data_IF_642260474640
#
_entry.id   IF_642260474640
#
_cell.length_a   1.000
_cell.length_b   1.000
_cell.length_c   1.000
_cell.angle_alpha   90.00
_cell.angle_beta   90.00
_cell.angle_gamma   90.00
#
_symmetry.space_group_name_H-M   'P 1'
#
loop_
_entity.id
_entity.type
_entity.pdbx_description
1 polymer ?
#
# COMPACT_ATOMS: atom_id res chain seq x y z
N UNK A 1 10.28 -8.10 -3.21
CA UNK A 1 9.36 -7.73 -2.51
C UNK A 1 8.53 -6.72 -2.86
N UNK A 2 7.19 -6.64 -2.99
CA UNK A 2 6.28 -5.59 -3.46
C UNK A 2 6.15 -4.68 -2.27
N UNK A 3 6.09 -3.48 -2.15
CA UNK A 3 4.77 -2.61 -1.19
C UNK A 3 4.23 -1.51 -1.66
N UNK A 4 3.36 -0.94 -1.22
CA UNK A 4 2.31 0.70 -1.16
C UNK A 4 2.54 1.38 0.25
N UNK A 5 2.64 2.67 -0.68
CA UNK A 5 2.55 3.69 0.45
C UNK A 5 1.22 4.10 0.43
N UNK A 6 0.49 4.99 1.70
CA UNK A 6 -0.71 5.70 1.36
C UNK A 6 0.16 7.37 1.33
N UNK A 7 0.34 7.80 0.48
CA UNK A 7 0.57 9.43 0.56
C UNK A 7 0.27 10.16 -0.44
N UNK A 8 -0.28 11.35 -0.30
CA UNK A 8 -0.59 12.58 -1.29
C UNK A 8 1.04 13.64 -1.64
N UNK A 9 1.69 12.52 -1.11
CA UNK A 9 3.17 13.62 -1.11
C UNK A 9 3.36 14.84 -0.44
N UNK A 10 3.13 16.26 -0.97
CA UNK A 10 3.12 17.51 -0.40
C UNK A 10 1.49 17.89 -0.77
N UNK A 11 0.37 17.57 -1.31
CA UNK A 11 -0.73 17.94 -1.05
C UNK A 11 -1.29 18.09 -0.19
N UNK A 12 -2.51 19.51 -0.72
CA UNK A 12 -3.18 19.94 0.47
C UNK A 12 -3.67 18.69 1.12
N UNK A 13 -4.00 18.64 2.62
CA UNK A 13 -4.77 17.72 3.36
C UNK A 13 -5.46 17.08 3.14
N UNK A 14 -6.90 17.16 2.24
CA UNK A 14 -7.94 16.82 1.77
C UNK A 14 -7.75 16.02 0.16
N UNK A 15 -6.11 15.91 0.42
CA UNK A 15 -6.20 14.80 -0.92
C UNK A 15 -5.53 13.95 -0.42
N UNK A 16 -5.87 12.46 -0.74
CA UNK A 16 -5.18 11.21 -0.56
C UNK A 16 -4.43 10.55 -1.57
N UNK A 17 -3.56 9.33 -1.27
CA UNK A 17 -3.08 8.89 -2.36
C UNK A 17 -2.52 7.09 -1.69
N UNK A 18 -2.32 6.42 -3.04
CA UNK A 18 -1.64 5.41 -2.87
C UNK A 18 -0.45 5.26 -3.98
N UNK A 19 0.57 4.55 -3.41
CA UNK A 19 1.89 4.37 -4.50
C UNK A 19 2.11 3.11 -4.15
N UNK A 20 2.90 2.32 -5.55
CA UNK A 20 2.75 0.69 -5.72
C UNK A 20 4.37 0.75 -5.96
N UNK A 21 5.42 0.40 -5.26
CA UNK A 21 6.49 -0.23 -5.55
C UNK A 21 6.48 -1.42 -6.05
N UNK A 22 7.71 -2.01 -7.39
CA UNK A 22 7.50 -3.17 -7.65
C UNK A 22 9.33 -3.94 -7.18
N UNK A 23 9.27 -5.14 -7.02
CA UNK A 23 10.54 -5.21 -6.59
C UNK A 23 12.00 -4.62 -6.75
N UNK A 24 12.61 -4.69 -5.57
CA UNK A 24 13.60 -3.66 -5.66
C UNK A 24 13.54 -2.13 -5.15
N UNK A 25 11.67 -2.42 -4.49
CA UNK A 25 11.95 -0.83 -3.88
C UNK A 25 11.57 0.20 -4.86
N UNK A 26 11.26 0.23 -6.36
CA UNK A 26 11.36 1.59 -7.08
C UNK A 26 9.56 1.24 -7.17
N UNK A 27 9.70 2.90 -7.64
CA UNK A 27 8.40 3.51 -8.04
C UNK A 27 7.44 1.96 -8.98
N UNK A 28 6.76 1.84 -9.18
CA UNK A 28 5.73 0.79 -10.48
C UNK A 28 5.63 2.06 -11.53
N UNK A 29 6.35 1.68 -12.46
CA UNK A 29 6.32 2.34 -13.81
C UNK A 29 4.48 2.26 -14.80
N UNK A 30 4.43 3.07 -15.62
CA UNK A 30 3.25 3.28 -16.74
C UNK A 30 2.45 1.79 -16.94
N UNK A 31 3.32 1.24 -17.48
CA UNK A 31 2.60 0.01 -17.83
C UNK A 31 2.11 -1.07 -16.65
N UNK A 32 3.21 -1.00 -15.36
CA UNK A 32 2.40 -1.48 -14.51
C UNK A 32 1.34 -1.24 -13.47
N UNK A 33 0.98 0.62 -13.27
CA UNK A 33 0.31 0.97 -13.13
C UNK A 33 -1.12 1.30 -14.15
N UNK A 34 -0.93 1.40 -15.17
CA UNK A 34 -2.34 1.19 -15.87
C UNK A 34 -2.95 -0.38 -15.83
N UNK A 35 -1.98 -1.47 -16.05
CA UNK A 35 -2.47 -2.69 -15.41
C UNK A 35 -3.60 -3.26 -14.21
N UNK A 36 -3.30 -1.63 -13.15
CA UNK A 36 -3.78 -1.84 -11.74
C UNK A 36 -4.90 -1.22 -11.91
N UNK A 37 -4.45 -0.35 -12.73
CA UNK A 37 -6.45 0.56 -13.08
C UNK A 37 -7.03 -0.07 -13.85
N UNK A 38 -6.46 -0.87 -15.08
CA UNK A 38 -7.13 -1.49 -15.63
C UNK A 38 -7.98 -2.62 -14.69
N UNK A 39 -7.44 -3.11 -13.99
CA UNK A 39 -8.23 -4.44 -13.32
C UNK A 39 -9.21 -3.44 -11.95
N UNK A 40 -8.59 -2.62 -11.39
CA UNK A 40 -9.57 -1.42 -10.34
C UNK A 40 -11.00 -0.79 -11.01
N UNK A 41 -11.02 -0.84 -12.83
CA UNK A 41 -12.15 -0.57 -13.15
C UNK A 41 -13.26 -1.67 -13.43
N UNK A 42 -12.80 -2.84 -13.42
CA UNK A 42 -13.97 -3.94 -13.54
C UNK A 42 -14.21 -4.25 -12.05
N UNK A 43 -13.60 -3.89 -10.82
CA UNK A 43 -13.52 -4.98 -9.86
C UNK A 43 -15.07 -4.27 -9.24
N UNK A 44 -16.03 -4.97 -8.43
CA UNK A 44 -16.67 -4.86 -7.96
C UNK A 44 -16.73 -4.57 -6.62
N UNK A 45 -17.36 -4.59 -5.22
CA UNK A 45 -17.69 -4.41 -4.04
C UNK A 45 -17.36 -6.22 -3.22
N UNK A 46 -17.95 -6.92 -4.45
CA UNK A 46 -18.40 -8.54 -4.27
C UNK A 46 -17.15 -8.69 -4.21
N UNK A 47 -15.94 -8.89 -5.31
CA UNK A 47 -14.81 -9.06 -5.79
C UNK A 47 -13.75 -8.60 -4.28
N UNK A 48 -13.95 -7.57 -3.98
CA UNK A 48 -13.26 -7.66 -2.71
C UNK A 48 -13.00 -8.14 -1.47
N UNK A 49 -12.35 -9.29 -1.56
CA UNK A 49 -11.85 -10.12 0.12
C UNK A 49 -11.02 -8.84 1.09
N UNK A 50 -12.26 -8.71 2.26
CA UNK A 50 -11.83 -7.98 3.36
C UNK A 50 -11.83 -8.76 4.56
N UNK A 51 -10.65 -8.77 5.79
CA UNK A 51 -10.83 -8.98 6.78
C UNK A 51 -10.96 -7.94 7.81
N UNK A 52 -11.14 -8.55 9.56
CA UNK A 52 -11.08 -7.51 10.82
C UNK A 52 -9.44 -6.84 10.76
N UNK A 53 -9.16 -6.05 10.97
CA UNK A 53 -7.65 -5.56 11.11
C UNK A 53 -6.96 -6.45 12.27
N UNK A 54 -7.90 -6.51 13.21
CA UNK A 54 -7.15 -7.45 14.82
C UNK A 54 -7.33 -8.89 14.53
N UNK A 55 -8.27 -9.07 13.67
CA UNK A 55 -8.58 -10.43 13.47
C UNK A 55 -7.25 -10.74 12.33
N UNK A 56 -6.64 -9.87 11.37
CA UNK A 56 -5.46 -10.35 10.43
C UNK A 56 -4.09 -10.21 11.25
N UNK A 57 -3.72 -9.40 12.07
CA UNK A 57 -3.03 -9.58 13.37
C UNK A 57 -2.75 -10.62 14.38
N UNK A 58 -4.61 -11.52 14.80
CA UNK A 58 -3.88 -12.55 15.51
C UNK A 58 -3.89 -13.61 14.24
N UNK A 59 -4.41 -14.00 13.40
CA UNK A 59 -3.82 -14.59 12.21
C UNK A 59 -2.39 -14.60 11.88
N UNK A 60 -1.55 -13.79 12.04
CA UNK A 60 -0.67 -13.90 11.85
C UNK A 60 -0.21 -13.16 10.00
N UNK A 61 -1.46 -12.72 9.92
CA UNK A 61 -1.36 -11.97 8.22
C UNK A 61 -0.90 -10.74 8.28
N UNK A 62 -0.76 -10.06 8.87
CA UNK A 62 -0.26 -8.90 9.22
C UNK A 62 1.01 -9.03 10.38
N UNK A 63 2.35 -8.37 10.21
CA UNK A 63 3.63 -8.47 11.12
C UNK A 63 3.41 -6.69 11.02
N UNK A 64 3.20 -5.88 12.31
CA UNK A 64 3.46 -5.02 12.85
C UNK A 64 4.93 -4.25 13.22
N UNK A 65 5.47 -3.62 12.59
CA UNK A 65 7.16 -3.43 12.52
C UNK A 65 7.36 -1.49 13.59
N UNK A 66 8.31 -1.51 13.67
CA UNK A 66 8.77 0.01 13.69
C UNK A 66 9.82 0.33 12.82
N UNK A 67 9.36 1.27 11.67
CA UNK A 67 10.75 0.95 11.07
C UNK A 67 11.53 2.39 11.26
N UNK A 68 11.37 2.88 12.56
CA UNK A 68 12.31 3.72 12.69
C UNK A 68 13.33 3.37 13.67
N UNK A 69 14.78 4.02 13.14
CA UNK A 69 16.01 4.05 13.85
C UNK A 69 16.11 4.52 14.94
N UNK A 70 16.12 4.18 16.11
CA UNK A 70 16.40 5.44 17.62
C UNK A 70 17.47 5.26 17.48
N UNK A 71 18.50 5.09 17.11
CA UNK A 71 19.80 5.14 16.76
C UNK A 71 20.34 6.65 15.50
N UNK A 72 19.31 6.90 14.44
CA UNK A 72 19.99 7.72 13.64
C UNK A 72 18.73 8.35 13.58
N UNK A 73 17.37 8.51 14.19
CA UNK A 73 16.20 9.60 14.24
C UNK A 73 16.10 10.38 15.29
N UNK A 74 17.95 10.36 15.85
CA UNK A 74 17.60 11.55 17.23
C UNK A 74 18.14 12.56 16.73
#
# INVERSE_FOLDING_TARGET
>A
AYSACITASHNPADYNGIKVFIEGGRDADEIITEKIETQISTLTAQDVKSVDFDQAVEDKLIEIINPMNEFVDS
#
